data_IF_946573059635
#
_entry.id   IF_946573059635
#
_cell.length_a   1.000
_cell.length_b   1.000
_cell.length_c   1.000
_cell.angle_alpha   90.00
_cell.angle_beta   90.00
_cell.angle_gamma   90.00
#
_symmetry.space_group_name_H-M   'P 1'
#
loop_
_entity.id
_entity.type
_entity.pdbx_description
1 polymer ?
#
# COMPACT_ATOMS: atom_id res chain seq x y z
N UNK A 1 13.52 -5.69 57.38
CA UNK A 1 13.35 -4.61 55.98
C UNK A 1 13.92 -5.27 54.53
N UNK A 2 14.63 -6.21 54.73
CA UNK A 2 15.23 -6.85 53.31
C UNK A 2 14.07 -7.94 52.56
N UNK A 3 13.05 -8.21 53.11
CA UNK A 3 12.12 -8.58 51.86
C UNK A 3 11.36 -7.58 51.00
N UNK A 4 11.17 -6.55 51.71
CA UNK A 4 10.16 -5.56 50.39
C UNK A 4 11.25 -5.04 49.69
N UNK A 5 12.52 -5.42 50.02
CA UNK A 5 13.51 -4.90 48.59
C UNK A 5 13.86 -5.93 47.19
N UNK A 6 13.72 -7.20 47.91
CA UNK A 6 13.12 -8.00 46.86
C UNK A 6 12.29 -8.32 45.86
N UNK A 7 10.90 -7.57 46.51
CA UNK A 7 9.88 -7.75 45.44
C UNK A 7 9.90 -6.53 44.43
N UNK A 8 10.07 -5.30 45.00
CA UNK A 8 10.65 -4.18 44.03
C UNK A 8 11.26 -4.73 43.08
N UNK A 9 12.66 -5.79 43.40
CA UNK A 9 13.88 -5.79 42.05
C UNK A 9 13.02 -6.74 41.44
N UNK A 10 12.27 -7.51 41.67
CA UNK A 10 11.52 -8.49 40.68
C UNK A 10 10.36 -7.86 39.83
N UNK A 11 9.69 -6.54 40.12
CA UNK A 11 8.65 -6.27 39.54
C UNK A 11 9.38 -5.03 38.50
N UNK A 12 10.59 -4.74 39.17
CA UNK A 12 11.73 -3.84 38.21
C UNK A 12 11.87 -4.80 36.74
N UNK A 13 11.75 -6.03 36.57
CA UNK A 13 13.01 -6.86 35.72
C UNK A 13 11.35 -7.06 35.45
N UNK A 14 10.48 -7.02 35.78
CA UNK A 14 9.55 -8.13 34.85
C UNK A 14 8.96 -6.40 33.72
N UNK A 15 8.71 -5.11 33.93
CA UNK A 15 9.08 -4.53 33.18
C UNK A 15 9.52 -3.69 31.92
N UNK A 16 10.72 -4.44 32.33
CA UNK A 16 11.73 -4.09 30.68
C UNK A 16 11.88 -5.72 30.21
N UNK A 17 10.80 -6.54 30.14
CA UNK A 17 10.63 -7.59 29.58
C UNK A 17 9.66 -7.78 28.36
N UNK A 18 8.96 -6.76 27.86
CA UNK A 18 8.42 -6.25 26.79
C UNK A 18 9.31 -5.49 25.84
N UNK A 19 10.32 -6.20 25.78
CA UNK A 19 10.79 -5.65 24.16
C UNK A 19 10.12 -6.16 23.08
N UNK A 20 8.97 -4.86 22.63
CA UNK A 20 8.35 -5.10 21.34
C UNK A 20 9.65 -5.35 20.54
N UNK A 21 9.07 -7.12 20.11
CA UNK A 21 10.11 -7.10 18.69
C UNK A 21 9.89 -6.20 17.73
N UNK A 22 11.36 -5.91 17.46
CA UNK A 22 11.21 -4.60 16.19
C UNK A 22 10.74 -5.19 14.95
N UNK A 23 9.68 -5.22 14.56
CA UNK A 23 9.37 -6.05 12.69
C UNK A 23 10.65 -5.58 12.48
N UNK A 24 11.21 -6.65 11.89
CA UNK A 24 12.05 -6.22 10.69
C UNK A 24 12.01 -6.54 9.54
N UNK A 25 11.83 -4.83 8.94
CA UNK A 25 11.59 -4.26 7.85
C UNK A 25 12.37 -4.17 6.39
N UNK A 26 12.45 -4.65 4.97
CA UNK A 26 12.75 -4.53 3.86
C UNK A 26 12.32 -3.22 3.44
N UNK A 27 13.34 -2.97 2.24
CA UNK A 27 12.73 -1.71 1.34
C UNK A 27 13.29 -2.45 -0.21
N UNK A 28 12.44 -2.53 -0.92
CA UNK A 28 12.57 -2.85 -2.24
C UNK A 28 11.98 -2.10 -3.05
N UNK A 29 13.16 -1.49 -4.31
CA UNK A 29 12.66 -0.63 -5.13
C UNK A 29 12.08 -1.53 -6.29
N UNK A 30 11.17 -1.53 -7.05
CA UNK A 30 9.77 -1.29 -7.79
C UNK A 30 10.36 -1.26 -9.21
N UNK A 31 10.71 -2.58 -10.17
CA UNK A 31 11.77 -2.08 -11.67
C UNK A 31 10.64 -1.20 -12.80
N UNK A 32 10.70 -0.38 -12.72
CA UNK A 32 9.62 0.39 -13.78
C UNK A 32 10.15 0.20 -15.19
N UNK A 33 9.41 -0.26 -15.91
CA UNK A 33 9.36 -0.67 -17.27
C UNK A 33 10.43 0.41 -18.27
N UNK A 34 10.02 1.79 -17.95
CA UNK A 34 10.31 3.30 -18.40
C UNK A 34 11.78 3.61 -17.76
N UNK A 35 13.06 3.01 -18.69
CA UNK A 35 14.12 3.17 -18.38
C UNK A 35 14.64 4.56 -17.80
N UNK A 36 13.99 5.35 -18.15
CA UNK A 36 14.70 7.15 -18.24
C UNK A 36 13.41 7.75 -17.31
N UNK A 37 12.99 6.87 -16.57
CA UNK A 37 11.81 7.48 -15.75
C UNK A 37 12.24 8.15 -14.44
N UNK A 38 11.74 9.08 -14.30
CA UNK A 38 12.28 10.04 -13.30
C UNK A 38 11.68 9.92 -11.81
N UNK A 39 10.77 8.57 -11.84
CA UNK A 39 10.17 8.43 -10.89
C UNK A 39 10.65 7.03 -9.79
N UNK A 40 10.74 7.04 -9.21
CA UNK A 40 10.93 5.81 -7.77
C UNK A 40 10.59 5.50 -7.49
N UNK A 41 10.01 3.96 -7.39
CA UNK A 41 8.64 3.88 -6.81
C UNK A 41 9.55 2.49 -5.54
N UNK A 42 9.80 3.04 -4.29
CA UNK A 42 10.11 1.75 -3.75
C UNK A 42 8.78 1.07 -2.71
N UNK A 43 8.74 -0.44 -1.94
CA UNK A 43 7.72 -0.81 -1.11
C UNK A 43 8.81 -1.58 -0.24
N UNK A 44 8.24 -0.67 1.02
CA UNK A 44 8.73 -1.11 2.79
C UNK A 44 8.29 -1.82 2.83
N UNK A 45 8.28 -3.32 3.14
CA UNK A 45 7.44 -4.17 4.15
C UNK A 45 8.13 -4.91 4.95
N UNK A 46 7.37 -5.73 5.76
CA UNK A 46 8.20 -6.93 6.81
C UNK A 46 8.97 -7.91 6.02
N UNK A 47 9.98 -8.12 6.66
CA UNK A 47 10.70 -8.73 6.04
C UNK A 47 10.56 -10.28 5.70
N UNK A 48 9.33 -10.73 6.16
CA UNK A 48 9.40 -12.36 6.25
C UNK A 48 7.90 -11.98 5.43
N UNK A 49 7.94 -11.27 4.29
CA UNK A 49 6.83 -11.19 3.26
C UNK A 49 7.63 -11.26 2.07
N UNK A 50 7.38 -12.45 1.11
CA UNK A 50 7.87 -13.04 -0.09
C UNK A 50 7.42 -11.38 -1.41
N UNK A 51 8.00 -11.15 -1.72
CA UNK A 51 7.67 -10.08 -2.82
C UNK A 51 7.90 -10.16 -4.25
N UNK A 52 7.47 -10.87 -5.54
CA UNK A 52 7.38 -11.22 -6.53
C UNK A 52 7.06 -10.24 -7.79
N UNK A 53 8.10 -10.16 -8.79
CA UNK A 53 7.38 -8.88 -9.51
C UNK A 53 7.47 -10.05 -10.73
N UNK A 54 6.71 -9.31 -11.78
CA UNK A 54 5.84 -9.79 -13.03
C UNK A 54 5.90 -7.98 -13.61
N UNK A 55 6.86 -8.37 -14.70
CA UNK A 55 6.41 -7.15 -16.07
C UNK A 55 5.83 -7.59 -17.18
N UNK A 56 4.54 -6.87 -17.75
CA UNK A 56 3.93 -6.91 -18.65
C UNK A 56 4.89 -5.67 -19.93
N UNK A 57 5.55 -6.03 -20.22
CA UNK A 57 6.89 -4.98 -21.05
C UNK A 57 5.60 -4.30 -22.22
N UNK A 58 4.84 -5.13 -23.06
CA UNK A 58 3.71 -4.70 -23.81
C UNK A 58 3.45 -3.61 -23.89
N UNK A 59 2.18 -3.95 -22.45
CA UNK A 59 1.76 -2.62 -21.44
C UNK A 59 2.75 -1.30 -20.94
N UNK A 60 3.89 -2.00 -20.43
CA UNK A 60 4.68 -1.02 -19.63
C UNK A 60 4.22 -1.29 -18.18
N UNK A 61 3.28 -2.44 -17.86
CA UNK A 61 2.32 -2.27 -16.54
C UNK A 61 4.08 -3.15 -15.70
N UNK A 62 4.09 -3.22 -14.20
CA UNK A 62 4.46 -3.83 -13.59
C UNK A 62 3.82 -4.22 -12.30
N UNK A 63 4.03 -5.67 -12.18
CA UNK A 63 3.07 -5.92 -11.28
C UNK A 63 3.96 -6.69 -9.46
N UNK A 64 3.76 -6.45 -8.63
CA UNK A 64 4.53 -7.03 -7.19
C UNK A 64 3.73 -7.79 -6.38
N UNK A 65 4.10 -9.06 -6.38
CA UNK A 65 2.67 -9.96 -5.91
C UNK A 65 3.30 -9.87 -4.57
N UNK A 66 3.19 -9.34 -3.06
CA UNK A 66 3.35 -9.60 -1.62
C UNK A 66 2.49 -11.09 -1.46
N UNK A 67 3.06 -11.78 -1.18
CA UNK A 67 2.82 -13.48 -0.42
C UNK A 67 2.85 -13.03 1.16
N UNK A 68 1.44 -13.34 2.18
CA UNK A 68 1.73 -14.00 2.90
C UNK A 68 1.50 -15.05 3.69
N UNK A 69 1.63 -15.58 4.89
CA UNK A 69 1.26 -17.37 5.14
C UNK A 69 -0.03 -16.51 6.16
N UNK A 70 0.09 -15.43 6.52
CA UNK A 70 -1.01 -15.32 7.33
C UNK A 70 -2.31 -14.38 7.15
N UNK A 71 -2.21 -13.69 5.72
CA UNK A 71 -3.04 -12.66 5.12
C UNK A 71 -3.26 -13.34 3.14
N UNK A 72 -4.73 -12.31 2.97
CA UNK A 72 -4.62 -12.83 1.48
C UNK A 72 -2.84 -12.28 0.33
N UNK A 73 -3.01 -12.78 -0.36
CA UNK A 73 -1.85 -12.23 -1.27
C UNK A 73 -2.75 -10.60 -1.89
N UNK A 74 -1.65 -9.78 -1.74
CA UNK A 74 -1.85 -8.45 -2.50
C UNK A 74 -0.82 -8.01 -3.64
N UNK A 75 -1.54 -7.71 -4.41
CA UNK A 75 -0.84 -7.40 -6.05
C UNK A 75 -1.04 -6.02 -5.80
N UNK A 76 -0.04 -5.15 -6.43
CA UNK A 76 0.12 -3.87 -6.45
C UNK A 76 1.05 -3.86 -7.85
N UNK A 77 -0.34 -2.98 -8.59
CA UNK A 77 -0.17 -2.82 -10.35
C UNK A 77 0.47 -1.49 -10.36
N UNK A 78 1.35 -1.29 -11.14
CA UNK A 78 1.89 0.26 -11.56
C UNK A 78 1.59 -0.12 -13.21
N UNK A 79 1.16 1.32 -13.37
CA UNK A 79 0.45 1.13 -15.21
C UNK A 79 1.31 2.75 -15.37
N UNK A 80 1.98 3.01 -16.29
CA UNK A 80 2.55 4.44 -17.26
C UNK A 80 1.04 4.85 -17.62
N UNK A 81 0.66 6.50 -17.14
CA UNK A 81 -0.17 6.72 -17.79
C UNK A 81 0.11 8.84 -18.22
N UNK A 82 0.33 8.55 -19.43
CA UNK A 82 0.10 10.05 -20.58
C UNK A 82 -0.47 10.89 -19.57
N UNK A 83 -1.71 11.07 -19.24
CA UNK A 83 -2.50 11.83 -18.90
C UNK A 83 -2.37 12.50 -17.58
N UNK A 84 -1.19 11.96 -16.54
CA UNK A 84 -1.02 12.22 -15.45
C UNK A 84 0.19 12.81 -15.15
N UNK A 85 0.96 12.81 -16.18
CA UNK A 85 2.36 13.46 -16.50
C UNK A 85 2.41 15.20 -15.82
N UNK A 86 3.26 14.39 -14.39
CA UNK A 86 3.49 16.03 -13.75
C UNK A 86 2.44 16.23 -12.30
N UNK A 87 1.40 15.33 -12.27
CA UNK A 87 0.41 15.56 -11.30
C UNK A 87 0.42 14.36 -10.28
N UNK A 88 -0.40 14.47 -9.10
CA UNK A 88 -0.57 13.64 -8.35
C UNK A 88 -1.92 13.65 -7.84
N UNK A 89 -2.57 12.46 -6.82
CA UNK A 89 -4.02 11.98 -6.82
C UNK A 89 -4.79 14.10 -6.51
N UNK A 90 -4.18 14.18 -5.38
CA UNK A 90 -4.45 15.26 -4.99
C UNK A 90 -4.27 16.53 -5.97
N UNK A 91 -3.82 16.79 -7.24
CA UNK A 91 -4.05 17.67 -8.03
C UNK A 91 -5.56 17.73 -8.69
N UNK A 92 -5.79 16.47 -9.00
CA UNK A 92 -6.81 16.36 -9.37
C UNK A 92 -8.29 17.11 -8.78
N UNK A 93 -9.43 17.01 -10.06
CA UNK A 93 -10.37 18.59 -9.35
C UNK A 93 -11.23 16.93 -9.03
N UNK A 94 -12.76 17.58 -8.76
CA UNK A 94 -13.85 16.69 -8.50
C UNK A 94 -14.28 15.77 -9.54
N UNK A 95 -13.99 16.63 -10.56
CA UNK A 95 -15.04 15.99 -11.73
C UNK A 95 -13.79 14.79 -12.16
N UNK A 96 -12.30 15.06 -11.98
CA UNK A 96 -11.85 14.24 -12.55
C UNK A 96 -11.53 12.86 -11.20
N UNK A 97 -12.25 12.88 -10.72
CA UNK A 97 -11.86 12.07 -9.16
C UNK A 97 -13.28 11.29 -9.11
N UNK A 98 -14.54 12.03 -10.02
CA UNK A 98 -15.85 11.08 -10.11
C UNK A 98 -15.61 10.55 -11.18
N UNK A 99 -15.07 10.85 -12.57
CA UNK A 99 -14.33 9.48 -13.79
C UNK A 99 -13.69 8.86 -12.74
N UNK A 100 -12.57 9.36 -12.27
CA UNK A 100 -12.06 7.82 -11.46
C UNK A 100 -12.88 6.60 -10.91
N UNK A 101 -13.71 7.12 -10.11
CA UNK A 101 -14.73 6.51 -9.33
C UNK A 101 -15.48 5.93 -10.20
N UNK A 102 -15.49 6.34 -11.77
CA UNK A 102 -16.57 5.69 -12.13
C UNK A 102 -15.88 4.78 -13.17
N UNK A 103 -14.93 4.71 -13.46
CA UNK A 103 -14.03 3.78 -13.75
C UNK A 103 -13.47 2.33 -12.93
N UNK A 104 -13.65 2.91 -11.63
CA UNK A 104 -12.94 1.55 -10.80
C UNK A 104 -13.93 1.51 -10.56
N UNK A 105 -15.25 1.87 -10.53
CA UNK A 105 -16.77 0.92 -10.13
C UNK A 105 -17.37 0.27 -10.37
N UNK A 106 -16.92 0.20 -12.25
CA UNK A 106 -17.45 -0.40 -13.38
C UNK A 106 -17.08 -2.03 -13.01
N UNK A 107 -16.30 -2.23 -12.35
CA UNK A 107 -15.70 -3.83 -11.75
C UNK A 107 -16.79 -4.62 -10.88
N UNK A 108 -17.01 -3.95 -9.95
CA UNK A 108 -18.04 -4.00 -8.97
C UNK A 108 -19.68 -3.80 -8.68
N UNK A 109 -19.77 -4.74 -8.19
CA UNK A 109 -21.36 -4.37 -7.43
C UNK A 109 -21.87 -3.70 -6.55
N UNK A 110 -22.22 -2.17 -6.68
CA UNK A 110 -22.78 -1.57 -5.75
C UNK A 110 -21.49 -1.25 -4.85
N UNK A 111 -20.50 -0.31 -5.88
CA UNK A 111 -19.23 0.41 -5.10
C UNK A 111 -19.47 1.06 -4.07
N UNK A 112 -18.56 1.33 -3.09
CA UNK A 112 -18.58 2.46 -2.21
C UNK A 112 -17.20 3.29 -2.62
N UNK A 113 -16.98 4.22 -2.29
CA UNK A 113 -14.95 5.12 -2.21
C UNK A 113 -15.19 5.44 -1.02
N UNK A 114 -14.39 5.78 -0.68
CA UNK A 114 -13.99 6.40 0.50
C UNK A 114 -12.62 7.49 0.03
N UNK A 115 -11.61 8.20 0.61
CA UNK A 115 -10.47 8.79 0.15
C UNK A 115 -9.74 8.85 1.62
N UNK A 116 -8.21 8.41 1.60
CA UNK A 116 -7.39 8.46 2.97
C UNK A 116 -6.08 9.04 2.18
N UNK A 117 -5.66 10.06 3.28
CA UNK A 117 -4.00 9.78 2.98
C UNK A 117 -3.00 9.19 4.23
N UNK A 118 -1.85 9.33 3.00
CA UNK A 118 -1.20 8.53 3.80
C UNK A 118 -0.72 9.26 5.11
N UNK A 119 0.41 9.13 6.20
CA UNK A 119 1.53 9.58 6.88
C UNK A 119 2.17 10.72 5.75
N UNK A 120 2.52 10.69 4.94
CA UNK A 120 3.84 10.92 3.98
C UNK A 120 2.69 12.05 3.12
N UNK A 121 1.43 12.02 3.26
CA UNK A 121 0.52 13.26 2.33
C UNK A 121 0.35 12.46 1.04
N UNK A 122 0.45 11.09 0.58
CA UNK A 122 -0.23 10.72 -0.71
C UNK A 122 -1.81 10.22 -0.49
N UNK A 123 -2.62 11.01 -1.35
CA UNK A 123 -4.28 10.34 -1.52
C UNK A 123 -4.44 9.49 -1.94
N UNK A 124 -4.85 8.50 -1.43
CA UNK A 124 -5.67 7.40 -1.84
C UNK A 124 -7.13 7.19 -2.23
N UNK A 125 -7.73 6.46 -3.09
CA UNK A 125 -9.23 6.35 -3.10
C UNK A 125 -9.35 4.68 -3.01
N UNK A 126 -10.22 4.42 -1.99
CA UNK A 126 -10.44 3.27 -1.52
C UNK A 126 -11.94 3.03 -2.16
N UNK A 127 -11.80 1.70 -2.73
CA UNK A 127 -13.18 0.78 -3.44
C UNK A 127 -13.36 -0.09 -2.69
N UNK A 128 -15.02 -0.29 -2.25
CA UNK A 128 -15.32 -1.16 -1.49
C UNK A 128 -16.68 -1.98 -2.41
N UNK A 129 -16.97 -2.97 -2.17
CA UNK A 129 -18.24 -3.98 -2.69
C UNK A 129 -19.23 -4.06 -1.78
N UNK A 130 -20.13 -4.31 -2.00
CA UNK A 130 -21.53 -4.55 -1.90
C UNK A 130 -21.98 -4.13 -0.23
N UNK A 131 -21.58 -2.58 -0.12
CA UNK A 131 -22.11 -1.88 1.25
C UNK A 131 -21.45 -2.77 2.36
N UNK A 132 -20.21 -3.29 2.12
CA UNK A 132 -19.67 -3.62 3.33
C UNK A 132 -18.26 -3.26 3.24
N UNK A 133 -17.69 -3.18 4.93
CA UNK A 133 -16.58 -1.79 4.50
C UNK A 133 -15.13 -2.67 4.03
N UNK A 134 -14.98 -3.71 3.82
CA UNK A 134 -14.11 -4.36 3.28
C UNK A 134 -13.48 -3.61 1.70
N UNK A 135 -11.93 -3.69 2.16
CA UNK A 135 -11.40 -2.79 0.93
C UNK A 135 -10.96 -3.78 -0.46
N UNK A 136 -11.41 -3.73 -1.40
CA UNK A 136 -11.52 -4.12 -2.52
C UNK A 136 -10.21 -4.00 -3.86
N UNK A 137 -10.18 -2.60 -3.40
CA UNK A 137 -8.71 -2.17 -4.03
C UNK A 137 -8.91 -0.65 -3.67
N UNK A 138 -7.09 0.05 -3.87
CA UNK A 138 -6.79 1.12 -3.17
C UNK A 138 -5.97 1.47 -4.21
N UNK A 139 -5.88 2.77 -4.96
CA UNK A 139 -5.29 3.38 -5.95
C UNK A 139 -4.83 4.81 -5.59
N UNK A 140 -3.85 5.07 -6.44
CA UNK A 140 -3.28 6.35 -6.49
C UNK A 140 -2.95 6.93 -7.61
N UNK A 141 -2.23 7.81 -8.08
CA UNK A 141 -1.63 8.68 -8.97
C UNK A 141 -0.52 9.51 -8.57
N UNK A 142 0.42 9.42 -9.42
CA UNK A 142 1.48 10.06 -8.76
C UNK A 142 2.69 10.04 -10.23
N UNK A 143 2.82 11.68 -10.63
CA UNK A 143 3.72 11.70 -11.95
C UNK A 143 3.99 10.98 -12.74
N UNK A 144 2.81 10.93 -13.84
CA UNK A 144 2.19 9.48 -14.30
C UNK A 144 2.18 8.56 -14.47
N UNK A 145 2.19 7.88 -13.43
CA UNK A 145 1.65 6.52 -12.41
C UNK A 145 0.51 6.33 -12.05
N UNK A 146 -0.09 5.47 -12.13
CA UNK A 146 -1.58 4.81 -11.98
C UNK A 146 -0.64 3.29 -10.93
N UNK A 147 -1.10 3.89 -9.46
CA UNK A 147 -0.92 2.64 -8.67
C UNK A 147 -1.91 2.50 -8.41
N UNK A 148 -2.57 0.64 -8.47
CA UNK A 148 -3.42 0.05 -7.86
C UNK A 148 -2.94 -1.36 -6.98
N UNK A 149 -3.55 -1.35 -5.83
CA UNK A 149 -3.04 -2.52 -5.11
C UNK A 149 -4.42 -2.69 -4.60
N UNK A 150 -4.71 -4.43 -5.06
CA UNK A 150 -5.80 -5.42 -4.69
C UNK A 150 -5.57 -6.30 -4.36
N UNK A 151 -6.21 -6.38 -3.71
CA UNK A 151 -6.21 -8.03 -2.18
C UNK A 151 -7.33 -8.98 -3.15
N UNK A 152 -6.62 -10.41 -2.93
CA UNK A 152 -7.12 -11.22 -3.96
C UNK A 152 -7.35 -12.34 -2.84
N UNK A 153 -8.64 -12.99 -2.78
CA UNK A 153 -9.27 -13.43 -1.77
C UNK A 153 -9.84 -14.90 -2.23
N UNK A 154 -9.89 -16.10 -2.18
CA UNK A 154 -10.53 -16.98 -2.48
C UNK A 154 -11.78 -17.12 -2.38
N UNK A 155 -12.39 -16.74 -1.31
CA UNK A 155 -13.57 -16.22 -0.85
C UNK A 155 -13.79 -15.20 0.05
N UNK A 156 -14.08 -14.04 -0.82
CA UNK A 156 -14.53 -12.64 -0.21
C UNK A 156 -15.11 -12.98 1.02
N UNK A 157 -16.45 -13.79 1.41
CA UNK A 157 -16.89 -14.10 2.76
C UNK A 157 -15.87 -14.10 3.73
N UNK A 158 -14.91 -14.54 3.58
CA UNK A 158 -13.86 -14.63 4.42
C UNK A 158 -12.68 -13.46 5.07
N UNK A 159 -12.72 -12.37 3.97
CA UNK A 159 -11.87 -11.11 4.35
C UNK A 159 -12.44 -10.64 5.64
N UNK A 160 -11.32 -10.36 5.94
CA UNK A 160 -11.53 -9.81 7.58
C UNK A 160 -10.85 -8.27 8.00
N UNK A 161 -10.86 -7.39 9.37
CA UNK A 161 -10.56 -6.58 9.04
C UNK A 161 -8.84 -6.35 9.44
N UNK A 162 -8.39 -7.54 9.67
CA UNK A 162 -7.23 -7.89 9.85
C UNK A 162 -6.36 -7.46 8.38
N UNK A 163 -6.94 -8.49 6.61
CA UNK A 163 -6.72 -8.73 5.66
C UNK A 163 -6.74 -6.93 5.38
N UNK A 164 -7.77 -5.85 5.74
CA UNK A 164 -7.47 -4.37 4.99
C UNK A 164 -6.73 -4.23 5.68
N UNK A 165 -6.13 -3.88 7.13
CA UNK A 165 -5.47 -3.46 8.11
C UNK A 165 -3.63 -3.57 7.85
N UNK A 166 -3.92 -4.94 6.71
CA UNK A 166 -2.36 -5.71 6.19
C UNK A 166 -2.88 -4.80 4.73
N UNK A 167 -3.52 -4.73 3.90
CA UNK A 167 -3.45 -4.04 2.61
C UNK A 167 -3.27 -2.39 2.65
N UNK A 168 -3.57 -1.94 3.71
CA UNK A 168 -3.36 -0.47 4.26
C UNK A 168 -1.77 -0.39 4.86
N UNK A 169 -1.14 -1.07 5.26
CA UNK A 169 0.33 -1.31 6.12
C UNK A 169 1.38 -1.53 4.48
N UNK A 170 0.57 -1.96 3.63
CA UNK A 170 1.83 -2.33 2.29
C UNK A 170 1.78 -0.93 1.50
N UNK A 171 0.38 0.05 1.39
CA UNK A 171 0.01 0.70 0.91
C UNK A 171 0.71 2.03 1.54
N UNK A 172 0.98 2.24 2.63
CA UNK A 172 1.28 3.11 3.46
C UNK A 172 3.04 2.86 3.32
N UNK A 173 4.07 1.78 3.11
CA UNK A 173 5.05 1.20 2.84
C UNK A 173 5.36 1.90 1.25
N UNK A 174 4.52 2.13 0.46
CA UNK A 174 5.04 2.72 -0.73
C UNK A 174 5.38 4.31 -0.57
N UNK A 175 6.99 4.21 -1.16
CA UNK A 175 7.42 5.66 -1.02
C UNK A 175 7.63 6.30 -3.00
N UNK A 176 7.64 7.50 -3.10
CA UNK A 176 7.20 7.68 -4.49
C UNK A 176 8.46 9.31 -4.00
N UNK A 177 9.69 8.65 -5.02
CA UNK A 177 10.47 9.63 -4.79
C UNK A 177 10.61 9.94 -6.41
N UNK A 178 10.97 11.35 -6.76
CA UNK A 178 11.76 12.34 -8.15
C UNK A 178 13.29 11.91 -8.20
N UNK A 179 13.91 11.69 -9.16
CA UNK A 179 14.87 11.87 -9.92
C UNK A 179 15.63 13.52 -9.33
N UNK A 180 16.62 14.13 -8.97
CA UNK A 180 16.47 15.16 -8.79
C UNK A 180 17.13 15.95 -10.17
N UNK A 181 17.54 15.17 -11.53
CA UNK A 181 17.70 15.56 -12.78
C UNK A 181 16.50 16.13 -13.66
N UNK A 182 15.85 16.18 -13.25
CA UNK A 182 14.31 17.03 -13.24
C UNK A 182 13.66 18.37 -12.41
N UNK A 183 14.72 18.72 -11.40
CA UNK A 183 14.45 20.31 -10.40
C UNK A 183 14.79 21.00 -11.40
N UNK A 184 15.46 20.99 -12.54
CA UNK A 184 15.95 22.80 -13.22
C UNK A 184 14.60 23.23 -13.74
#
# INVERSE_FOLDING_TARGET
MMKKLICLTLAALMITGLACAEIATVETTIPLTQPDSPVTITLTCDSALEVVFDEDVPTGVVRATVHSDEHADVVISIAPSELYVGRSMADLSEEELDELRSIAGEQYENPTFATETSPEGNLYLFVSSNDESDIDSLFTIYEGYFVELIQYHDDYSEQTDADDDFARSLLYGIEFSLSEAQAE
#
